data_IF_767892450565
#
_entry.id   IF_767892450565
#
_cell.length_a   1.000
_cell.length_b   1.000
_cell.length_c   1.000
_cell.angle_alpha   90.00
_cell.angle_beta   90.00
_cell.angle_gamma   90.00
#
_symmetry.space_group_name_H-M   'P 1'
#
loop_
_entity.id
_entity.type
_entity.pdbx_description
1 polymer ?
#
# COMPACT_ATOMS: atom_id res chain seq x y z
N UNK A 1 -1.57 18.41 -6.38
CA UNK A 1 -1.33 18.84 -7.57
C UNK A 1 -0.85 20.30 -7.19
N UNK A 2 -0.82 21.25 -7.76
CA UNK A 2 -0.16 22.37 -7.60
C UNK A 2 -1.49 23.08 -8.09
N UNK A 3 -2.85 23.18 -7.60
CA UNK A 3 -3.51 23.71 -7.88
C UNK A 3 -4.03 24.67 -6.96
N UNK A 4 -2.93 24.54 -6.01
CA UNK A 4 -2.96 25.43 -4.43
C UNK A 4 -4.28 25.62 -3.79
N UNK A 5 -4.72 24.52 -3.85
CA UNK A 5 -6.98 24.49 -2.93
C UNK A 5 -6.61 24.53 -1.84
N UNK A 6 -5.50 23.56 -0.65
CA UNK A 6 -5.32 23.44 0.38
C UNK A 6 -4.05 22.56 0.90
N UNK A 7 -3.80 22.56 1.73
CA UNK A 7 -1.79 22.59 2.16
C UNK A 7 -2.06 20.53 2.04
N UNK A 8 -3.02 20.01 1.60
CA UNK A 8 -3.12 18.46 1.37
C UNK A 8 -1.91 17.85 0.17
N UNK A 9 -1.94 19.05 -0.56
CA UNK A 9 -1.00 19.38 -2.14
C UNK A 9 0.19 18.97 -1.78
N UNK A 10 0.76 19.10 -0.34
CA UNK A 10 2.18 18.40 -0.04
C UNK A 10 2.49 17.20 0.29
N UNK A 11 1.72 16.41 0.23
CA UNK A 11 1.89 14.89 -0.09
C UNK A 11 2.11 14.67 -1.11
N UNK A 12 1.59 15.02 -2.44
CA UNK A 12 1.87 14.87 -3.60
C UNK A 12 3.16 15.97 -4.35
N UNK A 13 3.34 16.92 -3.64
CA UNK A 13 4.51 17.31 -4.32
C UNK A 13 4.84 18.60 -3.02
N UNK A 14 5.81 18.60 -2.13
CA UNK A 14 6.04 19.17 -1.11
C UNK A 14 6.35 20.58 -1.35
N UNK A 15 7.22 21.04 -2.75
CA UNK A 15 6.96 22.29 -3.16
C UNK A 15 5.55 23.32 -3.42
N UNK A 16 4.66 22.87 -3.27
CA UNK A 16 2.98 23.42 -3.33
C UNK A 16 2.91 24.25 -1.46
N UNK A 17 3.71 23.46 -0.71
CA UNK A 17 3.81 24.43 0.78
C UNK A 17 4.06 26.13 0.45
N UNK A 18 5.06 26.48 -0.64
CA UNK A 18 5.40 27.55 -0.61
C UNK A 18 3.88 28.65 -1.16
N UNK A 19 2.48 28.03 -1.71
CA UNK A 19 1.57 28.43 -2.02
C UNK A 19 0.50 29.02 -0.90
N UNK A 20 1.34 27.98 0.67
CA UNK A 20 0.46 28.49 1.95
C UNK A 20 1.34 29.54 2.45
N UNK A 21 0.61 30.88 2.66
CA UNK A 21 1.48 31.70 4.08
C UNK A 21 1.22 31.51 4.98
N UNK A 22 2.25 31.88 6.39
CA UNK A 22 1.66 31.47 7.74
C UNK A 22 1.76 29.99 8.30
N UNK A 23 0.57 29.67 9.06
CA UNK A 23 0.45 28.28 9.40
C UNK A 23 -1.20 27.74 8.79
N UNK A 24 -0.63 27.00 8.48
CA UNK A 24 -1.99 25.94 7.92
C UNK A 24 -2.51 24.88 8.29
N UNK A 25 -3.32 24.16 9.07
CA UNK A 25 -4.02 23.30 9.39
C UNK A 25 -5.28 22.34 8.38
N UNK A 26 -4.66 20.87 8.26
CA UNK A 26 -5.66 20.86 7.75
C UNK A 26 -6.08 18.86 8.24
N UNK A 27 -7.14 18.45 8.73
CA UNK A 27 -7.86 17.20 8.94
C UNK A 27 -8.88 16.87 8.34
N UNK A 28 -9.06 15.31 7.80
CA UNK A 28 -10.40 14.70 7.42
C UNK A 28 -9.94 13.28 7.69
N UNK A 29 -11.01 12.61 7.16
CA UNK A 29 -11.30 10.79 6.85
C UNK A 29 -11.82 10.81 5.82
N UNK A 30 -11.89 9.82 4.71
CA UNK A 30 -12.48 9.57 4.18
C UNK A 30 -13.05 7.68 4.43
N UNK A 31 -14.54 7.88 4.61
CA UNK A 31 -15.00 6.13 4.66
C UNK A 31 -14.81 5.46 3.47
N UNK A 32 -14.29 4.39 3.53
CA UNK A 32 -14.75 3.32 2.05
C UNK A 32 -15.20 1.79 2.72
N UNK A 33 -16.31 1.81 1.55
CA UNK A 33 -17.10 0.68 1.78
C UNK A 33 -17.28 -0.25 0.49
N UNK A 34 -16.51 -1.29 0.17
CA UNK A 34 -16.48 -2.24 -1.07
C UNK A 34 -17.04 -3.58 -0.85
N UNK A 35 -18.21 -3.63 -2.12
CA UNK A 35 -18.56 -4.84 -1.92
C UNK A 35 -18.12 -5.74 -3.20
N UNK A 36 -17.59 -6.69 -2.33
CA UNK A 36 -17.12 -8.23 -3.05
C UNK A 36 -17.68 -9.21 -3.11
N UNK A 37 -17.99 -9.60 -4.62
CA UNK A 37 -18.34 -10.89 -5.07
C UNK A 37 -17.68 -11.97 -5.79
N UNK A 38 -17.07 -12.69 -5.09
CA UNK A 38 -16.45 -13.69 -6.18
C UNK A 38 -17.69 -14.76 -6.59
N UNK A 39 -17.50 -15.23 -7.85
CA UNK A 39 -18.26 -15.88 -8.65
C UNK A 39 -17.47 -16.92 -9.10
N UNK A 40 -17.44 -18.52 -8.79
CA UNK A 40 -16.81 -19.05 -9.47
C UNK A 40 -17.44 -19.76 -10.78
N UNK A 41 -17.12 -19.48 -11.72
CA UNK A 41 -17.67 -19.21 -13.23
C UNK A 41 -17.88 -21.27 -13.80
N UNK A 42 -17.49 -22.12 -13.20
CA UNK A 42 -17.42 -23.44 -13.12
C UNK A 42 -18.77 -23.89 -12.79
N UNK A 43 -18.37 -23.36 -11.05
CA UNK A 43 -19.80 -24.38 -10.82
C UNK A 43 -20.98 -23.73 -10.18
N UNK A 44 -20.48 -22.30 -10.60
CA UNK A 44 -22.20 -21.29 -10.42
C UNK A 44 -21.84 -20.22 -8.67
N UNK A 45 -21.24 -21.07 -7.96
CA UNK A 45 -20.94 -20.68 -6.49
C UNK A 45 -20.09 -18.79 -6.30
N UNK A 46 -21.34 -18.57 -5.49
CA UNK A 46 -20.96 -17.18 -5.46
C UNK A 46 -20.68 -16.97 -4.19
N UNK A 47 -19.77 -16.25 -3.11
CA UNK A 47 -19.53 -15.80 -2.23
C UNK A 47 -19.52 -14.37 -1.69
N UNK A 48 -20.26 -13.47 -1.13
CA UNK A 48 -19.95 -12.21 -1.06
C UNK A 48 -19.24 -11.94 -0.03
N UNK A 49 -17.61 -11.82 -0.27
CA UNK A 49 -16.78 -11.32 0.77
C UNK A 49 -16.77 -9.88 1.34
N UNK A 50 -16.82 -10.24 2.40
CA UNK A 50 -17.13 -8.36 3.04
C UNK A 50 -15.67 -7.78 3.26
N UNK A 51 -15.70 -6.65 2.02
CA UNK A 51 -14.82 -5.88 2.61
C UNK A 51 -15.36 -5.13 3.72
N UNK A 52 -14.63 -5.02 5.20
CA UNK A 52 -14.78 -4.35 6.35
C UNK A 52 -14.94 -2.63 5.74
N UNK A 53 -16.33 -1.86 6.42
CA UNK A 53 -15.95 -0.25 5.89
C UNK A 53 -14.84 -0.16 7.14
N UNK A 54 -13.90 0.81 6.15
CA UNK A 54 -12.99 0.96 7.05
C UNK A 54 -12.95 2.81 6.81
N UNK A 55 -12.76 3.53 8.02
CA UNK A 55 -12.09 4.92 7.72
C UNK A 55 -10.80 5.36 7.67
N UNK A 56 -10.41 6.34 6.91
CA UNK A 56 -8.75 6.17 6.93
C UNK A 56 -8.59 8.17 7.24
N UNK A 57 -7.97 8.11 8.36
CA UNK A 57 -7.97 9.31 8.86
C UNK A 57 -6.54 10.14 8.04
N UNK A 58 -6.65 11.49 8.01
CA UNK A 58 -5.35 12.21 7.23
C UNK A 58 -5.41 13.31 7.78
N UNK A 59 -4.06 14.22 7.93
CA UNK A 59 -3.42 15.43 8.85
C UNK A 59 -2.54 15.88 7.99
N UNK A 60 -2.70 17.10 7.72
CA UNK A 60 -1.60 18.39 7.07
C UNK A 60 -1.31 19.28 7.72
N UNK A 61 -0.02 19.68 8.43
CA UNK A 61 0.36 20.80 9.09
C UNK A 61 0.93 21.10 8.28
N UNK A 62 1.57 22.80 7.61
CA UNK A 62 2.29 23.68 7.15
C UNK A 62 2.72 24.95 7.91
N UNK A 63 3.72 25.30 8.22
CA UNK A 63 4.02 26.53 8.36
C UNK A 63 5.42 27.19 8.23
N UNK A 64 5.21 28.87 7.46
CA UNK A 64 6.20 29.60 6.97
C UNK A 64 7.06 29.80 8.11
N UNK A 65 8.71 29.65 8.19
CA UNK A 65 9.41 30.19 8.40
C UNK A 65 10.06 31.35 8.68
N UNK A 66 10.05 31.59 6.79
CA UNK A 66 10.45 32.49 6.68
C UNK A 66 9.33 32.91 4.86
N UNK A 67 10.19 34.63 4.22
CA UNK A 67 9.01 34.55 2.84
C UNK A 67 10.00 33.28 2.00
N UNK A 68 10.61 33.08 1.97
CA UNK A 68 11.57 31.82 1.29
C UNK A 68 11.05 30.10 1.77
N UNK A 69 10.79 29.97 3.17
CA UNK A 69 11.06 29.20 3.47
C UNK A 69 10.12 28.22 4.04
N UNK A 70 9.33 27.48 4.17
CA UNK A 70 8.65 26.45 4.71
C UNK A 70 8.73 24.70 5.41
N UNK A 71 7.83 24.66 6.67
CA UNK A 71 8.23 23.12 6.67
C UNK A 71 6.65 22.76 6.98
N UNK A 72 6.76 21.19 7.00
CA UNK A 72 5.45 20.56 7.44
C UNK A 72 5.26 19.17 7.40
N UNK A 73 4.17 18.60 8.33
CA UNK A 73 4.17 17.22 8.55
C UNK A 73 3.06 16.52 7.59
N UNK A 74 2.80 15.82 6.98
CA UNK A 74 1.46 15.04 6.39
C UNK A 74 2.00 14.15 7.23
N UNK A 75 0.33 13.41 7.93
CA UNK A 75 0.23 11.96 8.51
C UNK A 75 -0.92 11.13 7.67
N UNK A 76 -0.72 10.37 6.75
CA UNK A 76 -1.35 10.08 5.77
C UNK A 76 -1.49 8.25 5.81
N UNK A 77 -2.67 7.70 4.95
CA UNK A 77 -2.78 5.87 5.17
C UNK A 77 -3.11 5.63 3.08
N UNK A 78 -1.73 5.81 2.67
CA UNK A 78 -1.42 5.52 1.36
C UNK A 78 -1.84 4.03 0.90
N UNK A 79 -1.77 3.42 1.75
CA UNK A 79 -2.49 1.93 1.11
C UNK A 79 -3.21 1.49 2.72
N UNK A 80 -4.52 0.70 2.56
CA UNK A 80 -5.20 -0.10 3.45
C UNK A 80 -5.95 -0.71 2.50
N UNK A 81 -5.67 -1.82 2.97
CA UNK A 81 -7.20 -3.01 2.81
C UNK A 81 -7.76 -3.82 3.71
N UNK A 82 -8.94 -4.14 4.00
CA UNK A 82 -9.51 -5.29 4.98
C UNK A 82 -10.29 -6.30 4.26
N UNK A 83 -10.10 -7.34 3.76
CA UNK A 83 -11.10 -8.41 3.44
C UNK A 83 -11.31 -9.66 4.02
N UNK A 84 -12.72 -10.29 4.14
CA UNK A 84 -12.96 -11.50 5.16
C UNK A 84 -13.96 -12.22 3.97
N UNK A 85 -13.49 -13.12 3.76
CA UNK A 85 -14.50 -14.20 2.85
C UNK A 85 -14.74 -15.33 3.61
N UNK A 86 -14.42 -15.23 5.32
CA UNK A 86 -14.53 -16.58 6.08
C UNK A 86 -13.78 -17.85 5.43
N UNK A 87 -13.78 -18.68 6.85
CA UNK A 87 -13.17 -20.07 6.59
C UNK A 87 -13.57 -20.82 5.82
N UNK A 88 -14.51 -20.73 5.15
CA UNK A 88 -15.31 -22.03 4.52
C UNK A 88 -15.81 -21.62 3.34
N UNK A 89 -15.09 -21.16 2.42
CA UNK A 89 -15.40 -20.87 1.06
C UNK A 89 -14.57 -22.02 -0.07
N UNK A 90 -14.94 -21.73 -0.98
CA UNK A 90 -13.95 -22.91 -2.53
C UNK A 90 -12.74 -22.77 -2.25
N UNK A 91 -12.44 -21.12 -2.33
CA UNK A 91 -11.06 -20.92 -2.59
C UNK A 91 -9.96 -20.28 -1.37
N UNK A 92 -10.67 -20.80 -0.10
CA UNK A 92 -10.06 -19.95 0.76
C UNK A 92 -8.76 -20.82 1.03
N UNK A 93 -8.09 -21.52 -0.04
CA UNK A 93 -6.69 -22.01 -0.33
C UNK A 93 -5.91 -20.36 -0.76
N UNK A 94 -6.89 -19.61 -1.54
CA UNK A 94 -6.00 -18.59 -2.11
C UNK A 94 -6.55 -17.10 -0.99
N UNK A 95 -6.53 -17.21 0.42
CA UNK A 95 -7.51 -16.46 1.59
C UNK A 95 -8.69 -16.60 1.85
N UNK A 96 -8.25 -16.35 2.96
CA UNK A 96 -9.94 -16.37 4.62
C UNK A 96 -10.38 -15.06 4.32
N UNK A 97 -8.93 -14.36 5.00
CA UNK A 97 -8.93 -12.66 5.27
C UNK A 97 -7.92 -12.07 4.83
N UNK A 98 -7.90 -10.82 4.48
CA UNK A 98 -6.65 -10.06 4.88
C UNK A 98 -6.75 -8.75 5.31
N UNK A 99 -6.20 -7.98 6.30
CA UNK A 99 -5.78 -6.60 6.21
C UNK A 99 -4.51 -5.99 6.28
N UNK A 100 -4.30 -4.92 5.63
CA UNK A 100 -3.15 -4.42 6.06
C UNK A 100 -3.35 -2.79 6.26
N UNK A 101 -2.15 -2.33 6.81
CA UNK A 101 -2.58 -1.20 7.15
C UNK A 101 -1.01 0.03 7.19
N UNK A 102 -1.17 0.53 6.27
CA UNK A 102 0.12 1.37 6.21
C UNK A 102 -0.22 3.10 6.93
N UNK A 103 0.95 3.24 7.73
CA UNK A 103 0.81 4.89 8.48
C UNK A 103 1.99 5.29 7.90
N UNK A 104 1.68 6.29 7.06
CA UNK A 104 2.64 7.66 6.77
C UNK A 104 2.89 8.47 7.51
N UNK A 105 3.96 9.13 8.18
CA UNK A 105 4.38 10.18 8.70
C UNK A 105 5.86 10.85 7.85
N UNK A 106 5.55 12.46 6.94
CA UNK A 106 5.91 12.21 6.32
C UNK A 106 6.54 14.14 6.58
N UNK A 107 7.28 13.88 7.25
CA UNK A 107 8.06 15.35 7.41
C UNK A 107 8.91 16.08 5.83
N UNK A 108 8.72 17.54 5.46
CA UNK A 108 8.77 17.96 4.33
C UNK A 108 9.15 19.03 4.89
N UNK A 109 10.04 19.93 4.15
CA UNK A 109 10.39 20.79 3.65
C UNK A 109 10.35 21.27 2.18
N UNK A 110 10.14 23.23 2.15
CA UNK A 110 9.79 24.02 1.07
C UNK A 110 10.75 24.77 0.84
N UNK A 111 11.02 25.02 -0.13
CA UNK A 111 11.90 26.51 -0.35
C UNK A 111 11.37 26.84 -1.89
N UNK A 112 11.43 28.50 -1.76
CA UNK A 112 11.00 29.26 -2.83
C UNK A 112 12.51 30.02 -3.66
N UNK A 113 12.77 29.20 -3.69
CA UNK A 113 14.32 29.22 -4.55
C UNK A 113 14.48 30.86 -5.86
N UNK A 114 13.47 30.60 -6.25
CA UNK A 114 13.31 31.98 -7.10
C UNK A 114 11.65 32.75 -6.84
N UNK A 115 11.41 33.98 -7.31
CA UNK A 115 9.62 34.31 -7.45
C UNK A 115 9.12 32.98 -8.19
N UNK A 116 9.51 32.58 -9.01
CA UNK A 116 9.13 31.41 -9.96
C UNK A 116 9.48 30.04 -9.81
N UNK A 117 10.54 29.83 -8.73
CA UNK A 117 10.81 28.65 -8.28
C UNK A 117 10.79 28.05 -7.11
N UNK A 118 9.75 26.95 -6.97
CA UNK A 118 9.94 25.82 -5.72
C UNK A 118 10.07 24.86 -5.46
N UNK A 119 11.31 24.58 -4.90
CA UNK A 119 11.50 23.26 -4.22
C UNK A 119 11.27 22.71 -3.41
N UNK A 120 10.84 21.30 -3.47
CA UNK A 120 10.48 20.64 -2.07
C UNK A 120 10.95 19.16 -1.92
N UNK A 121 11.20 18.92 -0.87
CA UNK A 121 11.43 17.41 -0.38
C UNK A 121 11.22 17.03 1.20
N UNK A 122 10.98 15.40 1.19
CA UNK A 122 10.81 15.00 2.79
C UNK A 122 11.17 13.75 2.85
N UNK A 123 10.62 13.17 4.00
CA UNK A 123 11.08 11.88 4.33
C UNK A 123 10.13 11.05 4.58
N UNK A 124 9.60 10.00 4.18
CA UNK A 124 8.36 9.31 4.09
C UNK A 124 8.41 7.85 5.20
N UNK A 125 8.44 8.27 6.46
CA UNK A 125 9.02 7.37 7.32
C UNK A 125 7.29 6.62 7.46
N UNK A 126 7.32 4.92 7.31
CA UNK A 126 6.15 4.23 7.12
C UNK A 126 6.21 3.02 8.03
N UNK A 127 5.20 3.17 8.50
CA UNK A 127 5.07 1.92 9.31
C UNK A 127 3.85 0.93 8.91
N UNK A 128 4.29 -0.41 9.10
CA UNK A 128 2.82 -1.50 8.68
C UNK A 128 2.42 -2.48 9.60
N UNK A 129 1.33 -2.96 9.45
CA UNK A 129 0.44 -3.67 9.87
C UNK A 129 -0.31 -4.61 9.18
N UNK A 130 -0.10 -6.02 9.46
CA UNK A 130 -0.46 -6.89 8.20
C UNK A 130 -0.59 -8.18 8.66
N UNK A 131 -1.77 -8.58 8.16
CA UNK A 131 -2.38 -10.36 8.87
C UNK A 131 -2.85 -10.14 7.54
N UNK A 132 -2.90 -11.87 7.41
CA UNK A 132 -3.19 -12.95 6.03
C UNK A 132 -4.00 -13.65 6.70
N UNK A 133 -4.84 -14.28 6.34
CA UNK A 133 -5.09 -15.86 6.22
C UNK A 133 -5.49 -16.69 5.35
N UNK A 134 -5.30 -18.05 5.56
CA UNK A 134 -5.22 -19.06 4.30
C UNK A 134 -6.04 -20.13 4.86
N UNK A 135 -6.88 -20.91 4.36
CA UNK A 135 -7.21 -22.15 4.33
C UNK A 135 -7.51 -23.14 3.73
N UNK A 136 -6.81 -24.58 3.62
CA UNK A 136 -6.61 -25.51 2.75
C UNK A 136 -6.59 -26.78 3.64
N UNK A 137 -7.62 -27.95 2.88
CA UNK A 137 -7.67 -29.47 3.42
C UNK A 137 -7.59 -29.57 4.74
N UNK A 138 -8.34 -28.50 5.61
CA UNK A 138 -8.24 -28.52 7.26
C UNK A 138 -6.84 -27.94 7.85
N UNK A 139 -6.35 -27.77 7.12
CA UNK A 139 -5.23 -26.77 7.48
C UNK A 139 -5.20 -24.80 7.32
N UNK A 140 -5.72 -24.38 8.17
CA UNK A 140 -5.46 -22.82 8.32
C UNK A 140 -4.19 -22.47 8.93
N UNK A 141 -3.28 -21.21 8.02
CA UNK A 141 -2.54 -20.32 8.36
C UNK A 141 -2.77 -19.23 8.74
N UNK A 142 -2.57 -18.33 9.63
CA UNK A 142 -2.37 -17.42 10.09
C UNK A 142 -0.87 -16.45 9.80
N UNK A 143 -0.79 -15.63 8.95
CA UNK A 143 0.57 -14.79 9.26
C UNK A 143 0.09 -12.87 9.37
N UNK A 144 0.92 -13.03 11.01
CA UNK A 144 0.77 -11.88 11.07
C UNK A 144 2.08 -11.21 11.34
N UNK A 145 1.82 -9.53 10.93
CA UNK A 145 3.65 -8.91 11.23
C UNK A 145 3.37 -7.38 10.58
N UNK A 146 4.87 -6.87 11.68
CA UNK A 146 5.04 -5.21 11.18
C UNK A 146 6.23 -5.11 10.73
N UNK A 147 6.11 -4.32 10.40
CA UNK A 147 8.19 -3.53 9.88
C UNK A 147 7.16 -1.80 9.99
N UNK A 148 8.83 -1.42 10.01
CA UNK A 148 9.31 0.11 9.79
C UNK A 148 10.00 0.21 8.71
N UNK A 149 9.92 1.14 7.80
CA UNK A 149 10.75 1.25 6.35
C UNK A 149 10.34 2.90 6.05
N UNK A 150 11.63 3.34 5.45
CA UNK A 150 11.68 5.11 4.75
C UNK A 150 11.62 5.17 3.66
N UNK A 151 10.98 6.40 2.91
CA UNK A 151 11.23 6.55 1.84
C UNK A 151 11.68 8.13 1.56
N UNK A 152 11.85 8.81 0.79
CA UNK A 152 11.53 10.05 0.27
C UNK A 152 10.99 10.53 -0.84
N UNK A 153 10.84 11.65 -0.82
CA UNK A 153 9.85 12.66 -1.86
C UNK A 153 10.71 13.95 -2.32
N UNK A 154 10.55 14.12 -3.43
CA UNK A 154 11.31 15.27 -3.69
C UNK A 154 9.87 16.21 -5.00
N UNK A 155 10.02 17.25 -5.33
CA UNK A 155 9.19 17.84 -6.10
C UNK A 155 9.71 19.82 -6.13
N UNK A 156 9.09 19.60 -7.44
CA UNK A 156 9.35 21.34 -8.04
C UNK A 156 8.25 21.72 -8.36
N UNK A 157 8.05 23.32 -7.88
CA UNK A 157 6.82 23.84 -8.54
C UNK A 157 7.51 25.04 -9.77
N UNK A 158 7.48 25.68 -10.81
CA UNK A 158 7.52 26.63 -11.66
C UNK A 158 6.15 27.13 -11.59
N UNK A 159 6.25 28.41 -11.80
CA UNK A 159 5.36 29.63 -12.04
C UNK A 159 5.75 30.56 -12.70
N UNK A 160 5.95 30.36 -14.33
CA UNK A 160 6.35 31.48 -15.20
C UNK A 160 5.38 32.74 -15.04
N UNK A 161 4.38 32.81 -15.14
CA UNK A 161 3.60 33.60 -14.90
C UNK A 161 2.17 34.02 -13.59
N UNK A 162 1.85 34.08 -13.20
CA UNK A 162 0.86 34.71 -11.98
C UNK A 162 -0.27 33.54 -11.88
N UNK A 163 -0.58 33.55 -13.35
CA UNK A 163 -1.82 32.20 -13.28
C UNK A 163 -1.55 31.05 -13.80
N UNK A 164 0.07 30.40 -14.24
CA UNK A 164 0.19 29.43 -15.00
C UNK A 164 1.15 28.77 -14.20
N UNK A 165 0.88 27.57 -13.63
CA UNK A 165 1.67 26.82 -12.03
C UNK A 165 1.85 24.86 -12.94
N UNK A 166 3.11 24.39 -13.26
CA UNK A 166 3.69 23.56 -13.43
C UNK A 166 4.25 23.06 -12.33
N UNK A 167 4.15 21.72 -12.15
CA UNK A 167 5.11 20.48 -10.85
C UNK A 167 5.06 19.06 -11.73
N UNK A 168 6.57 19.02 -10.69
CA UNK A 168 7.13 17.69 -10.95
C UNK A 168 7.44 17.19 -9.97
N UNK A 169 6.81 16.00 -9.61
CA UNK A 169 7.37 15.41 -8.59
C UNK A 169 7.74 13.46 -8.57
N UNK A 170 8.31 13.41 -7.31
CA UNK A 170 8.84 12.01 -7.14
C UNK A 170 8.63 11.50 -5.80
N UNK A 171 8.08 10.26 -6.17
CA UNK A 171 8.08 9.56 -4.51
C UNK A 171 8.95 8.04 -4.92
N UNK A 172 10.03 7.88 -4.29
CA UNK A 172 10.55 6.92 -4.16
C UNK A 172 9.84 5.48 -3.39
N UNK A 173 10.06 4.28 -3.97
CA UNK A 173 9.36 2.79 -3.26
C UNK A 173 10.20 3.18 -1.94
N UNK A 174 8.79 2.33 -1.39
CA UNK A 174 8.83 1.42 0.03
C UNK A 174 8.93 0.30 0.30
N UNK A 175 10.58 -0.05 0.72
CA UNK A 175 10.33 -1.16 0.85
C UNK A 175 10.18 -1.85 2.18
N UNK A 176 8.96 -2.70 2.81
CA UNK A 176 9.07 -3.47 3.73
C UNK A 176 9.30 -5.00 4.08
N UNK A 177 10.19 -5.42 4.96
CA UNK A 177 10.54 -6.23 5.00
C UNK A 177 9.97 -6.57 6.37
N UNK A 178 8.82 -7.61 6.49
CA UNK A 178 8.11 -7.62 7.59
C UNK A 178 8.94 -8.77 8.28
N UNK A 179 8.96 -8.47 9.50
CA UNK A 179 9.18 -9.64 10.66
C UNK A 179 8.29 -10.02 11.19
N UNK A 180 7.51 -11.11 11.12
CA UNK A 180 6.89 -11.85 11.87
C UNK A 180 6.16 -13.03 12.04
N UNK A 181 5.05 -13.45 12.59
CA UNK A 181 4.47 -14.99 12.56
C UNK A 181 3.68 -15.60 11.59
N UNK A 182 3.81 -16.83 11.20
CA UNK A 182 2.64 -18.24 10.90
C UNK A 182 2.65 -18.87 12.03
N UNK A 183 0.93 -18.85 11.91
CA UNK A 183 0.37 -19.62 13.02
C UNK A 183 -0.07 -20.79 12.18
N UNK A 184 0.01 -22.04 12.43
CA UNK A 184 -0.77 -23.38 12.10
C UNK A 184 -1.57 -24.06 12.27
N UNK A 185 -2.39 -24.59 11.80
CA UNK A 185 -3.51 -25.35 12.79
C UNK A 185 -4.33 -26.17 11.42
N UNK A 186 -4.12 -27.46 12.28
CA UNK A 186 -4.57 -28.29 11.48
C UNK A 186 -5.25 -29.14 12.50
N UNK A 187 -6.57 -29.77 11.86
CA UNK A 187 -7.41 -30.20 12.51
C UNK A 187 -7.14 -32.06 11.60
N UNK A 188 -6.64 -32.07 10.90
CA UNK A 188 -6.04 -33.77 10.49
C UNK A 188 -5.25 -34.03 11.63
N UNK A 189 -5.39 -35.34 11.96
CA UNK A 189 -4.53 -36.00 13.20
C UNK A 189 -3.22 -36.38 12.44
N UNK A 190 -3.30 -36.40 11.34
CA UNK A 190 -1.87 -36.80 10.74
C UNK A 190 -1.18 -35.46 10.67
N UNK A 191 -1.42 -34.11 10.70
CA UNK A 191 -0.84 -33.17 10.50
C UNK A 191 -0.82 -32.43 11.42
N UNK A 192 -1.29 -32.69 13.10
CA UNK A 192 -1.16 -31.65 14.05
C UNK A 192 0.28 -31.71 14.85
N UNK A 193 1.35 -31.95 14.22
CA UNK A 193 2.73 -31.91 14.28
C UNK A 193 2.94 -30.58 13.84
N UNK A 194 2.35 -30.17 12.70
CA UNK A 194 2.40 -29.08 12.38
C UNK A 194 1.83 -27.69 12.69
N UNK A 195 1.33 -28.06 14.27
CA UNK A 195 0.68 -27.12 14.75
C UNK A 195 1.39 -26.42 15.77
N UNK A 196 1.57 -24.91 15.61
CA UNK A 196 2.80 -24.12 16.00
C UNK A 196 2.38 -22.72 15.53
N UNK A 197 3.28 -21.82 16.23
CA UNK A 197 3.81 -20.61 15.65
C UNK A 197 5.20 -20.31 15.21
N UNK A 198 5.52 -19.91 14.12
CA UNK A 198 6.80 -20.30 13.09
C UNK A 198 7.23 -18.65 13.08
N UNK A 199 8.48 -18.40 13.06
CA UNK A 199 9.18 -17.10 12.53
C UNK A 199 8.98 -17.33 11.54
N UNK A 200 8.22 -16.12 10.63
CA UNK A 200 8.03 -15.71 9.26
C UNK A 200 8.26 -14.08 8.25
N UNK A 201 8.78 -14.01 7.34
CA UNK A 201 9.02 -12.54 6.76
C UNK A 201 8.61 -12.82 5.73
N UNK A 202 8.01 -11.45 5.32
CA UNK A 202 7.40 -11.27 4.20
C UNK A 202 7.99 -10.00 3.51
N UNK A 203 8.39 -9.92 2.42
CA UNK A 203 8.68 -8.84 1.86
C UNK A 203 7.65 -8.11 0.54
N UNK A 204 7.40 -6.62 1.17
CA UNK A 204 6.10 -5.91 0.12
C UNK A 204 6.84 -4.51 -0.13
N UNK A 205 6.69 -4.05 -1.50
CA UNK A 205 7.01 -3.02 -1.96
C UNK A 205 5.92 -2.33 -2.44
N UNK A 206 5.99 -1.01 -1.45
CA UNK A 206 4.77 0.25 -1.72
C UNK A 206 5.57 1.08 -2.79
N UNK A 207 4.65 1.15 -4.31
CA UNK A 207 5.52 1.37 -5.65
C UNK A 207 5.62 2.95 -5.78
N UNK A 208 7.63 3.23 -6.74
CA UNK A 208 8.02 4.65 -6.55
C UNK A 208 6.54 5.32 -7.47
N UNK A 209 6.38 6.40 -7.67
CA UNK A 209 5.62 7.02 -8.53
C UNK A 209 6.23 8.59 -9.16
N UNK A 210 5.75 8.83 -10.35
CA UNK A 210 6.57 10.30 -10.48
C UNK A 210 4.81 10.88 -11.38
N UNK A 211 5.31 12.15 -10.68
CA UNK A 211 3.98 13.02 -11.42
C UNK A 211 4.45 14.46 -12.17
N UNK A 212 3.69 14.50 -12.91
CA UNK A 212 3.53 15.59 -14.03
C UNK A 212 2.10 16.67 -13.87
N UNK A 213 2.20 17.81 -13.04
CA UNK A 213 1.07 18.35 -13.02
C UNK A 213 1.11 20.05 -13.60
N UNK A 214 -0.15 20.24 -14.10
CA UNK A 214 -0.17 21.98 -14.61
C UNK A 214 -1.47 22.41 -14.06
N UNK A 215 -1.38 23.73 -13.39
CA UNK A 215 -2.85 24.26 -13.22
C UNK A 215 -2.65 25.75 -13.57
N UNK A 216 -3.37 26.02 -14.85
CA UNK A 216 -4.31 27.05 -15.67
C UNK A 216 -5.12 27.93 -14.99
N UNK A 217 -5.61 29.14 -14.19
CA UNK A 217 -6.25 30.05 -13.96
C UNK A 217 -6.61 31.00 -15.25
N UNK A 218 -7.24 30.69 -16.04
CA UNK A 218 -7.54 30.79 -17.67
C UNK A 218 -8.43 32.49 -17.50
N UNK A 219 -9.21 32.70 -16.36
CA UNK A 219 -9.78 34.06 -16.31
C UNK A 219 -10.01 33.58 -14.50
N UNK A 220 -11.00 34.70 -14.29
CA UNK A 220 -11.45 34.58 -12.97
C UNK A 220 -12.53 34.02 -12.32
N UNK A 221 -13.54 33.38 -13.53
CA UNK A 221 -14.17 32.47 -13.67
C UNK A 221 -13.53 30.63 -14.15
N UNK A 222 -12.87 30.70 -14.78
CA UNK A 222 -12.58 29.19 -14.90
C UNK A 222 -10.66 29.13 -14.94
N UNK A 223 -10.63 27.97 -14.08
CA UNK A 223 -9.35 27.16 -14.15
C UNK A 223 -9.08 25.73 -14.32
N UNK A 224 -8.09 25.43 -15.19
CA UNK A 224 -8.16 24.31 -15.89
C UNK A 224 -6.81 23.15 -14.95
N UNK A 225 -6.79 22.22 -14.93
CA UNK A 225 -6.11 20.78 -14.88
C UNK A 225 -5.51 19.86 -15.36
N UNK A 226 -4.15 19.74 -15.18
CA UNK A 226 -3.99 18.33 -16.14
C UNK A 226 -3.00 17.85 -14.89
N UNK A 227 -3.37 16.58 -14.86
CA UNK A 227 -2.41 15.25 -13.67
C UNK A 227 -1.57 13.90 -14.91
N UNK A 228 -0.47 13.85 -15.43
CA UNK A 228 0.32 12.42 -15.41
C UNK A 228 0.81 12.09 -14.39
N UNK A 229 0.11 10.98 -13.86
CA UNK A 229 0.76 10.25 -13.03
C UNK A 229 1.41 8.69 -13.59
N UNK A 230 3.05 8.33 -13.50
CA UNK A 230 3.97 6.92 -13.57
C UNK A 230 3.41 6.13 -12.15
N UNK A 231 3.60 4.94 -11.91
CA UNK A 231 3.25 3.99 -10.65
C UNK A 231 4.25 2.72 -11.18
N UNK A 232 5.40 2.83 -10.53
CA UNK A 232 5.84 1.17 -10.26
C UNK A 232 5.18 0.12 -9.74
N UNK A 233 4.32 -0.22 -10.05
CA UNK A 233 3.13 -1.43 -9.69
C UNK A 233 4.11 -2.36 -10.20
N UNK A 234 5.21 -3.03 -10.99
CA UNK A 234 5.46 -3.95 -11.12
C UNK A 234 6.74 -4.74 -10.53
N UNK A 235 6.98 -3.65 -9.06
CA UNK A 235 7.97 -3.80 -7.53
C UNK A 235 7.09 -4.56 -6.99
N UNK A 236 5.70 -4.41 -7.09
CA UNK A 236 4.72 -5.98 -6.30
C UNK A 236 4.50 -6.87 -7.23
N UNK A 237 5.27 -7.25 -7.48
CA UNK A 237 4.79 -8.45 -8.74
C UNK A 237 4.74 -10.02 -7.94
N UNK A 238 5.79 -10.11 -6.78
CA UNK A 238 5.66 -11.37 -6.30
C UNK A 238 5.27 -10.97 -4.96
N UNK A 239 4.67 -11.70 -3.84
CA UNK A 239 4.75 -11.99 -2.43
C UNK A 239 5.43 -12.82 -1.97
N UNK A 240 6.62 -13.07 -1.05
CA UNK A 240 7.47 -14.57 -1.11
C UNK A 240 7.51 -14.50 0.23
N UNK A 241 6.94 -15.51 1.15
CA UNK A 241 7.07 -15.97 2.61
C UNK A 241 8.10 -15.93 2.96
N UNK A 242 8.84 -16.06 3.88
CA UNK A 242 10.06 -17.12 3.61
C UNK A 242 10.26 -17.44 5.47
N UNK A 243 9.81 -18.80 5.53
CA UNK A 243 9.76 -19.42 7.03
C UNK A 243 10.94 -20.41 7.45
N UNK A 244 12.11 -20.43 7.56
CA UNK A 244 12.84 -21.78 7.65
C UNK A 244 12.47 -22.90 8.82
N UNK A 245 11.81 -22.27 9.91
CA UNK A 245 11.32 -22.84 10.94
C UNK A 245 10.17 -23.48 10.22
N UNK A 246 9.36 -23.38 10.02
CA UNK A 246 8.17 -24.12 9.29
C UNK A 246 8.58 -24.77 7.96
N UNK A 247 9.30 -24.97 7.49
CA UNK A 247 10.19 -25.09 6.08
C UNK A 247 10.40 -26.97 6.82
N UNK A 248 11.43 -26.38 7.91
CA UNK A 248 11.96 -27.77 8.60
C UNK A 248 11.18 -28.33 8.79
N UNK A 249 9.97 -28.38 9.39
CA UNK A 249 9.16 -28.99 10.52
C UNK A 249 8.19 -29.56 9.11
N UNK A 250 8.21 -28.70 8.12
CA UNK A 250 6.93 -29.69 7.18
C UNK A 250 8.07 -30.43 6.56
N UNK A 251 9.11 -30.48 6.11
CA UNK A 251 9.89 -31.37 5.82
C UNK A 251 10.50 -32.54 6.61
N UNK A 252 10.18 -32.32 7.79
CA UNK A 252 10.40 -33.53 9.20
C UNK A 252 8.88 -34.61 8.68
N UNK A 253 7.94 -33.72 8.78
CA UNK A 253 6.58 -34.32 8.45
C UNK A 253 6.33 -35.33 7.01
N UNK A 254 6.87 -34.67 6.05
CA UNK A 254 6.92 -35.24 4.74
C UNK A 254 7.69 -36.45 4.86
N UNK A 255 8.98 -36.60 5.59
CA UNK A 255 9.77 -37.23 5.68
C UNK A 255 9.34 -38.98 6.03
N UNK A 256 8.37 -38.60 7.29
CA UNK A 256 7.83 -39.40 8.02
C UNK A 256 6.63 -40.16 6.85
N UNK A 257 5.78 -39.42 6.45
CA UNK A 257 4.20 -39.99 5.37
C UNK A 257 5.82 -40.53 4.88
N UNK A 258 6.45 -40.09 3.91
CA UNK A 258 7.52 -40.92 2.79
C UNK A 258 8.30 -42.54 3.42
N UNK A 259 8.32 -42.86 4.59
CA UNK A 259 8.92 -43.06 4.91
C UNK A 259 7.57 -44.99 5.64
N UNK A 260 6.29 -44.29 5.70
CA UNK A 260 4.92 -44.99 5.94
C UNK A 260 4.38 -45.23 4.48
N UNK A 261 5.26 -44.72 3.05
CA UNK A 261 4.87 -45.72 1.60
C UNK A 261 3.59 -44.50 1.42
N UNK A 262 3.22 -43.35 2.09
CA UNK A 262 3.00 -41.80 1.74
C UNK A 262 3.64 -40.89 0.71
N UNK A 263 4.30 -41.60 -0.21
CA UNK A 263 5.25 -40.14 -1.11
C UNK A 263 4.23 -38.84 -1.89
N UNK A 264 3.36 -39.93 -1.74
CA UNK A 264 2.60 -38.62 -2.82
C UNK A 264 1.96 -37.92 -2.03
N UNK A 265 1.57 -38.10 -0.70
CA UNK A 265 0.69 -36.80 -0.25
C UNK A 265 1.92 -36.00 0.54
N UNK A 266 3.18 -36.83 0.71
CA UNK A 266 4.35 -36.00 1.31
C UNK A 266 4.68 -35.18 0.41
N UNK A 267 4.66 -35.45 -0.96
CA UNK A 267 4.97 -34.24 -2.22
C UNK A 267 4.07 -33.16 -2.23
N UNK A 268 3.27 -33.54 -1.89
CA UNK A 268 1.30 -32.64 -2.48
C UNK A 268 1.85 -31.64 -0.85
N UNK A 269 1.99 -31.89 0.17
CA UNK A 269 2.35 -31.32 1.82
C UNK A 269 3.06 -30.06 1.24
N UNK A 270 4.70 -30.58 0.59
CA UNK A 270 5.70 -29.70 0.25
C UNK A 270 5.48 -28.79 -0.62
N UNK A 271 4.64 -29.25 -2.02
CA UNK A 271 3.90 -28.71 -3.17
C UNK A 271 2.79 -27.67 -1.96
N UNK A 272 2.18 -27.89 -1.48
CA UNK A 272 1.55 -26.87 -1.01
C UNK A 272 1.56 -25.63 -0.06
N UNK A 273 3.07 -26.08 0.30
CA UNK A 273 3.33 -24.97 1.74
C UNK A 273 4.17 -24.33 0.86
N UNK A 274 4.89 -24.45 -0.47
CA UNK A 274 5.94 -23.62 -1.05
C UNK A 274 4.57 -22.54 -2.09
N UNK A 275 3.81 -23.20 -2.56
CA UNK A 275 2.77 -22.39 -3.32
C UNK A 275 2.19 -20.92 -2.84
N UNK A 276 1.47 -21.85 -1.34
CA UNK A 276 1.14 -20.81 -0.09
C UNK A 276 2.39 -19.53 0.57
N UNK A 277 3.96 -20.14 0.14
CA UNK A 277 5.06 -19.14 0.34
C UNK A 277 5.09 -17.85 -0.72
N UNK A 278 4.66 -18.23 -1.86
CA UNK A 278 5.42 -17.71 -2.88
C UNK A 278 3.90 -17.34 -3.69
N UNK A 279 2.89 -16.10 -3.68
CA UNK A 279 2.17 -15.29 -4.27
C UNK A 279 2.45 -14.67 -5.46
N UNK A 280 2.50 -14.95 -6.86
CA UNK A 280 2.54 -14.18 -8.05
C UNK A 280 1.52 -13.31 -8.28
N UNK A 281 1.65 -11.71 -8.47
CA UNK A 281 0.68 -10.87 -8.76
C UNK A 281 0.40 -10.58 -9.95
N UNK A 282 1.95 -10.71 -10.81
CA UNK A 282 1.78 -10.79 -12.28
C UNK A 282 0.89 -8.51 -12.67
N UNK A 283 1.34 -8.10 -11.49
CA UNK A 283 0.86 -6.43 -11.94
C UNK A 283 2.09 -5.79 -12.88
N UNK A 284 1.25 -4.78 -12.88
CA UNK A 284 2.48 -3.78 -14.00
C UNK A 284 2.42 -2.49 -13.88
N UNK A 285 3.18 -1.67 -14.65
CA UNK A 285 3.12 -0.35 -14.26
C UNK A 285 1.92 0.24 -14.57
N UNK A 286 1.45 1.37 -13.82
CA UNK A 286 0.14 2.05 -14.39
C UNK A 286 0.70 3.41 -14.39
N UNK A 287 -0.36 4.19 -15.42
CA UNK A 287 -0.63 5.19 -15.73
C UNK A 287 -1.68 6.19 -15.86
N UNK A 288 -2.05 7.00 -15.01
CA UNK A 288 -3.23 8.06 -15.00
C UNK A 288 -3.01 9.19 -15.45
N UNK A 289 -4.06 9.31 -16.28
CA UNK A 289 -3.95 10.90 -16.89
C UNK A 289 -5.90 11.41 -16.26
N UNK A 290 -5.72 12.58 -16.03
CA UNK A 290 -6.33 13.15 -15.40
C UNK A 290 -6.71 14.81 -16.27
N UNK A 291 -8.05 15.12 -16.46
CA UNK A 291 -8.27 16.69 -16.40
C UNK A 291 -9.35 17.02 -15.60
N UNK A 292 -8.90 18.45 -14.84
CA UNK A 292 -10.11 18.80 -14.11
C UNK A 292 -10.54 20.43 -14.55
N UNK A 293 -11.84 20.85 -13.90
CA UNK A 293 -11.73 22.41 -14.15
C UNK A 293 -12.52 22.90 -13.34
N UNK A 294 -12.49 23.85 -12.71
CA UNK A 294 -13.40 24.86 -11.90
C UNK A 294 -14.12 25.88 -12.39
N UNK A 295 -15.06 26.20 -12.06
CA UNK A 295 -15.91 27.40 -12.90
C UNK A 295 -16.29 28.07 -11.49
N UNK A 296 -15.77 29.12 -10.73
CA UNK A 296 -16.61 30.02 -10.36
C UNK A 296 -17.72 30.94 -10.66
N UNK A 297 -18.87 30.70 -10.15
CA UNK A 297 -20.00 31.04 -10.36
C UNK A 297 -20.48 32.70 -9.31
#
# INVERSE_FOLDING_TARGET
GVDGTDVSGMYYNAATMTLHPGTQVQFGAVGVGLNLEYVDHKTGEKNNGRAKEEVIPHGFISHQINDSTWVGLAITVPYGLATDYGDNWSRSDHGTDAKITVINFNPNAAWKATDTLSLGAGLALQYVDATFGAGANGIHSEYTATDFTWGFNVGLMWQPVDNLRFGLSYRSETKHSTNGDVTINSSDPRLTSLNGKYDASVTVSGPAWAMATAAWDVNDYLSLYATFRWADWSSFDTLTTTSPSLNGTVGAVANNMAQLGMTDEANKLIEGFKALGNIQNGWKDTYLMSVGYDLRV
#
